data_IF_413365242067
#
_entry.id   IF_413365242067
#
_cell.length_a   1.000
_cell.length_b   1.000
_cell.length_c   1.000
_cell.angle_alpha   90.00
_cell.angle_beta   90.00
_cell.angle_gamma   90.00
#
_symmetry.space_group_name_H-M   'P 1'
#
loop_
_entity.id
_entity.type
_entity.pdbx_description
1 polymer ?
#
# COMPACT_ATOMS: atom_id res chain seq x y z
N UNK A 1 1.83 23.15 6.08
CA UNK A 1 0.48 24.00 5.61
C UNK A 1 -0.36 22.68 4.83
N UNK A 2 0.34 21.88 3.91
CA UNK A 2 -0.52 21.14 2.96
C UNK A 2 -0.74 20.07 4.14
N UNK A 3 -0.36 19.15 4.23
CA UNK A 3 -0.73 18.24 5.40
C UNK A 3 -2.19 18.78 6.38
N UNK A 4 -1.86 19.79 6.76
CA UNK A 4 -2.81 20.49 7.77
C UNK A 4 -4.59 21.00 6.65
N UNK A 5 -4.24 21.41 5.42
CA UNK A 5 -5.35 21.48 4.35
C UNK A 5 -5.68 20.27 4.40
N UNK A 6 -5.13 19.24 3.70
CA UNK A 6 -5.73 18.30 3.28
C UNK A 6 -6.33 17.12 4.34
N UNK A 7 -5.61 16.81 5.88
CA UNK A 7 -6.28 16.42 7.01
C UNK A 7 -7.42 16.97 7.13
N UNK A 8 -7.63 18.37 7.02
CA UNK A 8 -9.25 18.85 7.38
C UNK A 8 -10.12 18.96 6.53
N UNK A 9 -9.80 18.50 5.08
CA UNK A 9 -10.47 18.58 4.32
C UNK A 9 -11.05 16.99 4.40
N UNK A 10 -9.99 15.89 4.93
CA UNK A 10 -10.83 14.38 4.91
C UNK A 10 -11.66 14.98 6.61
N UNK A 11 -11.52 15.38 7.45
CA UNK A 11 -11.88 15.47 8.59
C UNK A 11 -13.42 16.11 8.50
N UNK A 12 -13.10 16.79 7.47
CA UNK A 12 -14.58 17.93 7.18
C UNK A 12 -15.84 16.94 6.67
N UNK A 13 -15.22 15.96 5.50
CA UNK A 13 -15.93 14.88 5.00
C UNK A 13 -16.52 14.02 5.79
N UNK A 14 -17.20 14.41 7.08
CA UNK A 14 -18.03 13.33 7.72
C UNK A 14 -18.90 12.10 6.81
N UNK A 15 -19.45 12.86 5.68
CA UNK A 15 -19.98 11.57 5.19
C UNK A 15 -19.44 10.67 4.72
N UNK A 16 -18.49 10.78 3.79
CA UNK A 16 -16.97 9.54 3.47
C UNK A 16 -16.33 9.23 4.65
N UNK A 17 -15.88 9.87 6.13
CA UNK A 17 -15.39 8.94 6.98
C UNK A 17 -16.39 8.00 8.09
N UNK A 18 -17.70 8.32 7.86
CA UNK A 18 -18.76 7.82 8.64
C UNK A 18 -18.74 6.48 7.22
N UNK A 19 -18.89 6.51 6.31
CA UNK A 19 -19.15 5.59 5.17
C UNK A 19 -17.80 4.31 5.53
N UNK A 20 -16.83 5.05 5.73
CA UNK A 20 -15.32 3.96 5.93
C UNK A 20 -15.20 3.54 7.20
N UNK A 21 -15.86 3.93 8.23
CA UNK A 21 -15.81 3.16 9.60
C UNK A 21 -17.12 2.51 9.53
N UNK A 22 -18.09 2.83 8.98
CA UNK A 22 -19.43 1.99 9.21
C UNK A 22 -19.47 0.53 8.30
N UNK A 23 -18.44 0.74 6.97
CA UNK A 23 -18.46 -0.46 6.33
C UNK A 23 -17.41 -1.08 6.84
N UNK A 24 -16.11 -0.67 7.58
CA UNK A 24 -15.41 -1.59 8.12
C UNK A 24 -15.84 -2.34 10.12
N UNK A 25 -16.86 -1.68 9.98
CA UNK A 25 -17.94 -2.10 11.64
C UNK A 25 -18.42 -3.11 11.03
N UNK A 26 -19.99 -3.10 9.89
CA UNK A 26 -20.55 -3.87 9.11
C UNK A 26 -19.63 -5.61 8.45
N UNK A 27 -18.43 -5.33 7.61
CA UNK A 27 -17.75 -6.17 7.67
C UNK A 27 -17.34 -6.89 8.27
N UNK A 28 -16.85 -6.58 9.00
CA UNK A 28 -15.53 -6.65 10.32
C UNK A 28 -16.90 -7.62 11.65
N UNK A 29 -17.91 -7.43 11.62
CA UNK A 29 -18.91 -7.73 12.12
C UNK A 29 -19.30 -9.26 11.48
N UNK A 30 -19.96 -8.98 9.82
CA UNK A 30 -20.50 -10.22 9.20
C UNK A 30 -19.48 -11.22 9.32
N UNK A 31 -17.84 -11.33 8.36
CA UNK A 31 -17.02 -11.51 8.34
C UNK A 31 -16.62 -12.78 9.83
N UNK A 32 -16.72 -11.87 10.88
CA UNK A 32 -16.42 -12.24 12.23
C UNK A 32 -17.35 -12.98 12.63
N UNK A 33 -18.87 -13.03 12.39
CA UNK A 33 -19.47 -13.87 12.38
C UNK A 33 -19.64 -15.46 11.86
N UNK A 34 -18.98 -14.95 11.02
CA UNK A 34 -18.97 -16.49 10.03
C UNK A 34 -17.71 -17.45 10.47
N UNK A 35 -16.92 -16.12 10.84
CA UNK A 35 -15.65 -17.04 11.66
C UNK A 35 -15.99 -17.18 13.52
N UNK A 36 -16.74 -17.25 13.61
CA UNK A 36 -16.98 -17.48 15.14
C UNK A 36 -16.38 -18.15 16.42
N UNK A 37 -15.40 -17.98 16.81
CA UNK A 37 -15.08 -19.44 17.60
C UNK A 37 -14.15 -20.33 16.82
N UNK A 38 -13.48 -19.67 15.66
CA UNK A 38 -12.73 -20.97 14.99
C UNK A 38 -11.65 -21.09 15.66
N UNK A 39 -10.75 -20.58 16.27
CA UNK A 39 -9.78 -20.57 17.18
C UNK A 39 -10.09 -21.36 18.20
N UNK A 40 -11.19 -21.86 18.97
CA UNK A 40 -11.92 -23.02 19.72
C UNK A 40 -12.20 -24.01 19.24
N UNK A 41 -12.61 -23.97 17.75
CA UNK A 41 -13.73 -25.32 17.11
C UNK A 41 -13.39 -25.95 16.32
N UNK A 42 -12.57 -25.29 15.82
CA UNK A 42 -12.01 -25.72 14.22
C UNK A 42 -10.47 -26.14 14.16
N UNK A 43 -10.27 -26.92 13.16
CA UNK A 43 -9.20 -27.25 12.93
C UNK A 43 -7.89 -26.40 12.63
N UNK A 44 -6.24 -26.80 12.34
CA UNK A 44 -5.92 -25.33 11.90
C UNK A 44 -5.82 -24.80 10.22
N UNK A 45 -6.24 -25.78 10.14
CA UNK A 45 -6.63 -25.29 8.22
C UNK A 45 -7.78 -24.24 8.54
N UNK A 46 -8.55 -23.93 9.25
CA UNK A 46 -9.81 -23.12 9.25
C UNK A 46 -9.19 -21.94 9.88
N UNK A 47 -8.37 -21.93 10.88
CA UNK A 47 -7.72 -20.97 11.42
C UNK A 47 -6.52 -20.27 10.77
N UNK A 48 -6.40 -20.90 9.92
CA UNK A 48 -5.09 -20.57 8.70
C UNK A 48 -5.93 -19.59 7.56
N UNK A 49 -6.98 -20.13 7.36
CA UNK A 49 -8.32 -19.69 6.62
C UNK A 49 -8.94 -17.90 7.15
N UNK A 50 -8.88 -17.97 8.33
CA UNK A 50 -9.64 -16.90 9.23
C UNK A 50 -8.27 -15.58 9.17
N UNK A 51 -7.02 -16.21 9.61
CA UNK A 51 -6.05 -15.09 9.36
C UNK A 51 -5.36 -14.91 8.00
N UNK A 52 -5.60 -15.61 7.03
CA UNK A 52 -5.87 -15.11 5.73
C UNK A 52 -7.09 -14.02 4.93
N UNK A 53 -8.24 -14.67 5.55
CA UNK A 53 -9.47 -13.78 5.37
C UNK A 53 -9.15 -12.02 6.21
N UNK A 54 -8.60 -12.27 7.04
CA UNK A 54 -8.35 -11.15 7.98
C UNK A 54 -7.52 -10.02 7.56
N UNK A 55 -6.12 -10.70 6.84
CA UNK A 55 -5.09 -9.91 6.20
C UNK A 55 -5.60 -9.23 4.90
N UNK A 56 -6.45 -10.43 4.11
CA UNK A 56 -7.29 -9.77 2.75
C UNK A 56 -8.34 -8.46 3.20
N UNK A 57 -9.03 -8.53 3.93
CA UNK A 57 -9.80 -7.59 4.04
C UNK A 57 -9.01 -6.27 4.49
N UNK A 58 -8.32 -6.39 5.26
CA UNK A 58 -7.29 -4.83 5.76
C UNK A 58 -6.29 -4.78 3.86
N UNK A 59 -5.94 -5.46 3.60
CA UNK A 59 -5.62 -5.03 2.18
C UNK A 59 -6.58 -4.86 0.72
N UNK A 60 -7.89 -4.77 1.02
CA UNK A 60 -8.79 -4.99 0.24
C UNK A 60 -9.49 -3.54 0.47
N UNK A 61 -9.40 -2.96 1.61
CA UNK A 61 -9.42 -1.37 2.08
C UNK A 61 -8.84 -0.53 1.24
N UNK A 62 -7.93 -0.33 1.02
CA UNK A 62 -6.57 0.50 0.24
C UNK A 62 -8.14 0.80 -1.48
N UNK A 63 -9.25 0.08 -1.79
CA UNK A 63 -9.44 0.18 -2.78
C UNK A 63 -10.72 1.45 -2.46
N UNK A 64 -10.48 1.71 -0.99
CA UNK A 64 -11.58 3.24 -0.75
C UNK A 64 -10.35 4.48 -1.25
N UNK A 65 -9.27 4.02 -1.45
CA UNK A 65 -8.63 5.27 -1.41
C UNK A 65 -8.29 5.47 -3.41
N UNK A 66 -8.74 4.21 -3.70
CA UNK A 66 -8.38 4.81 -5.60
C UNK A 66 -9.33 5.97 -5.94
N UNK A 67 -10.91 5.73 -5.40
CA UNK A 67 -12.06 7.09 -6.30
C UNK A 67 -11.29 8.58 -5.68
N UNK A 68 -10.33 8.51 -4.38
CA UNK A 68 -9.95 9.78 -3.58
C UNK A 68 -8.94 10.30 -4.56
N UNK A 69 -8.14 9.36 -4.90
CA UNK A 69 -6.57 9.77 -5.66
C UNK A 69 -7.06 10.39 -6.52
N UNK A 70 -8.41 9.78 -7.38
CA UNK A 70 -8.34 10.20 -8.82
C UNK A 70 -9.00 11.50 -8.86
N UNK A 71 -10.26 11.66 -7.93
CA UNK A 71 -11.00 13.10 -7.60
C UNK A 71 -9.66 14.27 -7.52
N UNK A 72 -8.71 13.58 -6.49
CA UNK A 72 -7.62 14.66 -5.69
C UNK A 72 -6.20 15.00 -7.27
N UNK A 73 -6.21 13.98 -8.34
CA UNK A 73 -5.50 14.47 -9.26
C UNK A 73 -5.79 15.35 -10.41
N UNK A 74 -6.82 15.89 -10.62
CA UNK A 74 -7.03 17.45 -11.01
C UNK A 74 -7.12 18.43 -10.31
N UNK A 75 -7.05 18.59 -9.18
CA UNK A 75 -6.51 19.26 -8.10
C UNK A 75 -5.49 19.57 -7.71
N UNK A 76 -4.18 18.40 -7.79
CA UNK A 76 -2.95 18.80 -7.49
C UNK A 76 -2.43 19.22 -9.19
N UNK A 77 -3.22 18.66 -9.94
CA UNK A 77 -2.43 19.34 -11.65
C UNK A 77 -2.38 20.79 -11.19
N UNK A 78 -3.66 21.43 -11.77
CA UNK A 78 -3.89 22.93 -11.16
C UNK A 78 -3.07 23.74 -9.91
N UNK A 79 -3.25 23.10 -8.94
CA UNK A 79 -2.73 23.59 -7.70
C UNK A 79 -0.40 23.41 -8.23
N UNK A 80 0.07 22.82 -9.05
CA UNK A 80 1.10 22.69 -8.92
C UNK A 80 1.83 23.36 -10.23
N UNK A 81 0.68 23.70 -11.24
CA UNK A 81 0.86 24.16 -12.40
C UNK A 81 0.60 26.01 -12.33
N UNK A 82 -0.23 26.08 -11.20
CA UNK A 82 -0.21 27.48 -10.49
C UNK A 82 0.96 27.78 -9.59
N UNK A 83 2.21 27.11 -9.57
CA UNK A 83 2.94 27.35 -8.16
C UNK A 83 3.04 27.05 -7.22
N UNK A 84 1.95 27.13 -6.61
CA UNK A 84 1.02 27.08 -4.85
C UNK A 84 2.74 26.00 -4.29
N UNK A 85 2.88 24.95 -4.91
CA UNK A 85 3.78 24.17 -4.13
C UNK A 85 3.82 23.20 -4.65
N UNK A 86 5.55 22.18 -4.52
CA UNK A 86 6.23 21.46 -5.62
C UNK A 86 5.03 19.58 -5.18
N UNK A 87 4.94 18.76 -6.19
CA UNK A 87 4.31 17.62 -6.03
C UNK A 87 4.70 16.51 -4.90
N UNK A 88 6.13 16.61 -4.75
CA UNK A 88 6.45 15.74 -3.51
C UNK A 88 5.83 16.05 -2.02
N UNK A 89 5.99 17.76 -1.59
CA UNK A 89 5.01 17.37 -0.51
C UNK A 89 3.48 17.55 -0.53
N UNK A 90 2.97 17.11 -1.54
CA UNK A 90 1.60 16.81 -1.56
C UNK A 90 1.42 15.45 -1.45
N UNK A 91 2.49 14.74 -2.43
CA UNK A 91 2.55 13.30 -2.27
C UNK A 91 2.37 12.86 -0.88
N UNK A 92 3.26 13.12 0.21
CA UNK A 92 3.25 13.15 1.34
C UNK A 92 2.43 13.33 2.28
N UNK A 93 2.02 14.59 2.30
CA UNK A 93 0.68 14.63 2.94
C UNK A 93 -0.73 13.81 2.36
N UNK A 94 -0.81 13.33 1.18
CA UNK A 94 -2.09 13.22 0.60
C UNK A 94 -2.27 11.79 1.16
N UNK A 95 -1.48 11.21 0.93
CA UNK A 95 -0.52 9.29 1.21
C UNK A 95 -0.53 9.25 3.05
N UNK A 96 0.14 10.35 3.72
CA UNK A 96 -0.21 10.31 5.24
C UNK A 96 -1.36 10.08 5.77
N UNK A 97 -1.88 11.38 5.48
CA UNK A 97 -3.55 11.43 5.60
C UNK A 97 -4.82 10.33 5.21
N UNK A 98 -4.38 9.87 3.73
CA UNK A 98 -5.18 8.81 3.49
C UNK A 98 -5.15 7.30 4.87
N UNK A 99 -3.37 7.17 4.64
CA UNK A 99 -3.20 6.01 5.70
C UNK A 99 -3.44 5.84 6.56
N UNK A 100 -3.93 7.13 7.43
CA UNK A 100 -4.32 7.08 8.85
C UNK A 100 -5.92 7.38 8.87
N UNK A 101 -6.45 7.55 8.08
CA UNK A 101 -7.83 7.29 7.88
C UNK A 101 -8.11 5.77 7.74
N UNK A 102 -7.58 5.33 6.71
CA UNK A 102 -7.93 3.90 6.03
C UNK A 102 -7.51 3.17 7.30
N UNK A 103 -5.85 3.15 7.72
CA UNK A 103 -5.41 2.24 8.45
C UNK A 103 -5.96 2.76 9.85
N UNK A 104 -6.70 3.76 10.35
CA UNK A 104 -7.93 3.88 11.18
C UNK A 104 -8.86 2.57 10.99
N UNK A 105 -9.37 2.67 9.86
CA UNK A 105 -11.10 1.61 10.12
C UNK A 105 -10.11 0.78 9.89
N UNK A 106 -9.04 0.21 9.59
CA UNK A 106 -8.61 -1.63 9.56
C UNK A 106 -8.39 -1.87 10.91
N UNK A 107 -7.88 -1.00 11.99
CA UNK A 107 -7.70 -1.11 12.88
C UNK A 107 -9.10 -1.86 14.07
N UNK A 108 -10.06 -0.81 13.10
CA UNK A 108 -11.36 -1.38 13.84
C UNK A 108 -11.89 -2.71 13.20
N UNK A 109 -11.78 -3.07 12.36
CA UNK A 109 -12.26 -3.92 11.47
C UNK A 109 -11.30 -5.40 11.54
N UNK A 110 -10.03 -5.29 12.04
CA UNK A 110 -8.97 -6.31 12.66
C UNK A 110 -9.54 -6.72 13.87
N UNK A 111 -9.63 -5.19 14.60
CA UNK A 111 -10.19 -5.84 16.01
C UNK A 111 -11.29 -6.60 16.42
N UNK A 112 -12.09 -6.12 15.69
CA UNK A 112 -13.82 -7.06 15.69
C UNK A 112 -13.76 -8.48 15.25
N UNK A 113 -13.20 -8.45 13.84
CA UNK A 113 -12.82 -10.03 13.16
C UNK A 113 -11.74 -10.86 14.35
N UNK A 114 -10.78 -10.26 15.30
CA UNK A 114 -9.55 -10.60 15.93
C UNK A 114 -10.40 -11.20 17.37
N UNK A 115 -11.15 -10.72 17.34
CA UNK A 115 -12.15 -11.05 18.95
C UNK A 115 -13.44 -11.90 18.69
N UNK A 116 -14.00 -11.61 17.51
CA UNK A 116 -15.23 -12.65 17.20
C UNK A 116 -13.84 -13.95 16.69
N UNK A 117 -13.43 -14.16 15.86
CA UNK A 117 -12.46 -15.33 15.79
C UNK A 117 -12.13 -15.90 17.00
N UNK A 118 -11.84 -15.15 18.27
CA UNK A 118 -11.14 -15.81 19.39
C UNK A 118 -9.99 -16.25 19.38
N UNK A 119 -8.84 -15.26 18.67
CA UNK A 119 -7.34 -15.07 18.79
C UNK A 119 -7.31 -14.79 20.19
N UNK A 120 -5.87 -14.78 20.48
CA UNK A 120 -5.24 -14.56 21.66
C UNK A 120 -4.73 -13.03 21.23
N UNK A 121 -5.00 -12.22 22.29
CA UNK A 121 -4.98 -10.55 22.66
C UNK A 121 -3.07 -10.54 21.94
N UNK A 122 -2.30 -11.14 22.91
CA UNK A 122 -1.16 -11.09 23.04
C UNK A 122 -0.38 -10.99 21.65
N UNK A 123 -1.06 -11.52 20.37
CA UNK A 123 -0.58 -11.75 19.30
C UNK A 123 -0.99 -11.11 18.35
N UNK A 124 -2.23 -9.70 18.59
CA UNK A 124 -3.14 -9.38 17.93
C UNK A 124 -2.02 -8.08 17.56
N UNK A 125 -0.86 -7.50 18.04
CA UNK A 125 -0.02 -6.06 17.69
C UNK A 125 0.65 -6.23 17.09
N UNK A 126 1.39 -7.64 17.02
CA UNK A 126 2.53 -7.79 15.88
C UNK A 126 1.44 -8.09 14.53
N UNK A 127 0.38 -8.81 14.67
CA UNK A 127 -0.31 -9.51 13.54
C UNK A 127 -1.03 -8.50 12.49
N UNK A 128 -1.76 -7.07 13.41
CA UNK A 128 -2.10 -5.81 13.14
C UNK A 128 -1.07 -5.20 12.20
N UNK A 129 0.43 -5.26 13.04
CA UNK A 129 1.37 -4.49 12.36
C UNK A 129 2.21 -4.46 11.30
N UNK A 130 1.90 -6.17 10.66
CA UNK A 130 2.70 -6.74 8.97
C UNK A 130 1.18 -6.63 8.59
N UNK A 131 -0.18 -6.85 8.82
CA UNK A 131 -1.42 -6.32 7.73
C UNK A 131 -1.36 -4.95 7.34
N UNK A 132 -0.95 -4.01 8.43
CA UNK A 132 -1.04 -2.69 8.20
C UNK A 132 0.08 -2.28 7.12
N UNK A 133 1.42 -3.46 7.05
CA UNK A 133 2.63 -2.61 6.32
C UNK A 133 2.25 -3.45 5.24
N UNK A 134 1.11 -4.37 4.91
CA UNK A 134 0.81 -4.87 3.58
C UNK A 134 -0.15 -3.78 3.14
N UNK A 135 -1.10 -3.04 3.68
CA UNK A 135 -1.94 -2.54 3.50
C UNK A 135 -1.24 -1.47 3.14
N UNK A 136 -0.16 -0.95 3.17
CA UNK A 136 0.87 0.00 2.62
C UNK A 136 1.60 0.28 1.22
N UNK A 137 1.71 -1.26 1.15
CA UNK A 137 2.18 -1.75 0.11
C UNK A 137 1.36 -1.69 -1.33
N UNK A 138 -0.16 -1.75 -1.01
CA UNK A 138 -1.09 -1.99 -1.69
C UNK A 138 -1.66 -0.52 -1.88
N UNK A 139 -1.78 0.04 -1.05
CA UNK A 139 -1.93 1.61 -1.18
C UNK A 139 -1.13 2.41 -2.16
N UNK A 140 -0.10 2.11 -1.87
CA UNK A 140 0.96 2.59 -2.62
C UNK A 140 1.12 2.29 -4.36
N UNK A 141 0.31 0.93 -5.07
CA UNK A 141 -0.03 0.30 -5.83
C UNK A 141 -1.15 1.02 -6.58
N UNK A 142 -2.05 1.50 -5.41
CA UNK A 142 -2.78 1.57 -6.24
C UNK A 142 -3.56 3.09 -6.30
N UNK A 143 -2.37 4.05 -5.63
CA UNK A 143 -2.00 5.31 -5.58
C UNK A 143 -1.27 5.35 -7.08
N UNK A 144 -0.28 4.28 -7.37
CA UNK A 144 0.32 4.74 -8.56
C UNK A 144 -0.37 4.67 -9.55
N UNK A 145 -1.43 2.95 -9.57
CA UNK A 145 -2.41 3.61 -10.23
C UNK A 145 -3.14 4.33 -10.74
N UNK A 146 -3.77 4.82 -9.61
CA UNK A 146 -4.98 5.70 -9.92
C UNK A 146 -4.12 7.18 -10.65
N UNK A 147 -2.71 7.53 -10.60
CA UNK A 147 -2.55 8.78 -10.58
C UNK A 147 -1.97 8.45 -12.56
N UNK A 148 -1.46 7.14 -12.83
CA UNK A 148 -1.53 6.98 -14.20
C UNK A 148 -2.47 6.83 -14.94
N UNK A 149 -3.51 6.60 -14.43
CA UNK A 149 -4.76 6.13 -15.24
C UNK A 149 -5.16 7.61 -15.60
N UNK A 150 -6.03 7.51 -16.77
CA UNK A 150 -6.99 9.12 -17.13
C UNK A 150 -8.08 9.05 -16.52
N UNK A 151 -8.97 8.08 -15.83
CA UNK A 151 -10.10 7.48 -15.38
C UNK A 151 -10.70 6.94 -14.49
N UNK A 152 -11.61 7.48 -13.52
CA UNK A 152 -11.84 6.21 -12.30
C UNK A 152 -11.71 4.90 -12.58
N UNK A 153 -13.04 4.77 -13.82
CA UNK A 153 -12.80 3.26 -14.22
C UNK A 153 -11.77 2.35 -15.05
N UNK A 154 -10.94 3.26 -15.65
CA UNK A 154 -9.51 2.77 -15.83
C UNK A 154 -8.65 2.08 -14.75
N UNK A 155 -8.88 3.31 -13.61
CA UNK A 155 -7.61 3.28 -12.23
C UNK A 155 -8.41 1.94 -12.12
N UNK A 156 -9.45 1.67 -11.80
CA UNK A 156 -10.47 0.64 -10.90
C UNK A 156 -10.50 -0.66 -11.23
N UNK A 157 -10.04 -1.02 -13.31
CA UNK A 157 -9.98 -1.82 -13.59
C UNK A 157 -8.80 -2.53 -13.45
N UNK A 158 -7.40 -1.48 -13.30
CA UNK A 158 -6.13 -1.93 -13.28
C UNK A 158 -5.68 -2.46 -12.35
N UNK A 159 -6.11 -1.59 -11.32
CA UNK A 159 -6.34 -2.19 -9.40
C UNK A 159 -7.15 -3.09 -9.28
N UNK A 160 -7.83 -3.81 -9.84
CA UNK A 160 -8.95 -4.95 -9.56
C UNK A 160 -8.46 -6.12 -10.04
N UNK A 161 -7.26 -5.88 -11.18
CA UNK A 161 -6.54 -7.30 -12.10
C UNK A 161 -5.28 -6.86 -11.08
N UNK A 162 -4.67 -6.40 -10.79
CA UNK A 162 -3.74 -6.49 -9.97
C UNK A 162 -3.87 -7.14 -8.33
N UNK A 163 -5.23 -6.30 -8.00
CA UNK A 163 -5.72 -7.32 -6.68
C UNK A 163 -5.87 -8.79 -7.07
N UNK A 164 -7.13 -8.96 -7.98
CA UNK A 164 -6.77 -10.40 -8.04
C UNK A 164 -5.85 -11.32 -8.48
N UNK A 165 -4.82 -10.65 -9.30
CA UNK A 165 -3.52 -11.70 -8.92
C UNK A 165 -2.95 -11.79 -7.92
N UNK A 166 -2.85 -10.85 -6.84
CA UNK A 166 -1.91 -11.18 -5.44
C UNK A 166 -2.85 -12.13 -5.15
N UNK A 167 -4.50 -12.17 -5.17
CA UNK A 167 -5.29 -12.95 -4.41
C UNK A 167 -4.66 -14.42 -4.70
N UNK A 168 -4.60 -14.76 -6.03
CA UNK A 168 -3.76 -16.50 -6.39
C UNK A 168 -2.54 -16.37 -5.33
N UNK A 169 -2.17 -15.36 -5.11
CA UNK A 169 -0.49 -16.21 -4.92
C UNK A 169 -0.42 -15.38 -3.05
N UNK A 170 -1.22 -15.73 -2.40
CA UNK A 170 -1.11 -15.37 -1.26
C UNK A 170 -0.94 -16.50 0.17
N UNK A 171 -0.40 -17.60 -0.54
CA UNK A 171 0.11 -18.83 0.35
C UNK A 171 -1.28 -19.53 0.82
N UNK A 172 -2.03 -19.21 0.47
CA UNK A 172 -2.88 -20.01 1.98
C UNK A 172 -3.77 -20.60 0.45
N UNK A 173 -4.49 -19.64 0.11
CA UNK A 173 -5.16 -20.46 -1.07
C UNK A 173 -4.40 -20.88 -2.64
N UNK A 174 -3.27 -20.56 -2.50
CA UNK A 174 -2.39 -21.59 -3.80
C UNK A 174 -1.39 -22.16 -2.52
N UNK A 175 -0.97 -23.16 -2.34
CA UNK A 175 -0.19 -23.85 -1.63
C UNK A 175 1.82 -23.67 -1.84
N UNK A 176 2.18 -22.72 -1.12
CA UNK A 176 4.06 -22.68 -2.09
C UNK A 176 4.47 -24.02 -2.46
N UNK A 177 4.11 -25.12 -1.50
CA UNK A 177 4.68 -26.22 -2.03
C UNK A 177 4.39 -26.70 -3.38
N UNK A 178 3.03 -26.78 -3.70
CA UNK A 178 2.59 -27.40 -5.01
C UNK A 178 3.01 -26.11 -6.11
N UNK A 179 3.20 -25.31 -5.88
CA UNK A 179 4.12 -23.94 -7.04
C UNK A 179 5.08 -24.09 -7.23
N UNK A 180 5.16 -24.71 -8.82
CA UNK A 180 6.41 -24.80 -9.62
C UNK A 180 7.18 -23.45 -9.19
N UNK A 181 8.91 -23.98 -9.30
CA UNK A 181 10.00 -22.89 -8.53
C UNK A 181 9.86 -21.79 -9.17
N UNK A 182 9.56 -22.18 -10.59
CA UNK A 182 9.85 -20.85 -11.25
C UNK A 182 8.91 -20.00 -11.08
N UNK A 183 7.77 -19.83 -10.74
CA UNK A 183 6.38 -19.19 -10.26
C UNK A 183 6.73 -19.00 -8.76
N UNK A 184 6.83 -19.54 -7.73
CA UNK A 184 7.52 -19.37 -6.17
C UNK A 184 7.79 -18.19 -5.59
N UNK A 185 8.77 -17.88 -6.28
CA UNK A 185 9.52 -16.74 -6.05
C UNK A 185 8.48 -15.40 -6.55
N UNK A 186 7.73 -15.14 -6.82
CA UNK A 186 6.63 -14.57 -7.26
C UNK A 186 5.59 -14.24 -6.03
N UNK A 187 5.80 -14.77 -5.48
CA UNK A 187 4.93 -15.12 -3.55
C UNK A 187 5.62 -14.23 -3.05
N UNK A 188 6.79 -13.67 -2.64
CA UNK A 188 7.66 -12.78 -2.51
C UNK A 188 7.20 -11.56 -2.83
N UNK A 189 6.88 -10.97 -3.91
CA UNK A 189 6.04 -9.65 -4.09
C UNK A 189 4.80 -9.81 -4.06
N UNK A 190 3.94 -10.69 -3.28
CA UNK A 190 2.77 -10.29 -3.22
C UNK A 190 2.73 -9.73 -1.48
N UNK A 191 2.06 -8.91 -1.19
CA UNK A 191 2.29 -8.50 0.50
C UNK A 191 0.95 -8.98 0.97
N UNK A 192 0.25 -10.03 0.55
CA UNK A 192 -0.67 -11.02 0.98
C UNK A 192 0.40 -12.00 1.54
N UNK A 193 0.92 -12.39 0.82
CA UNK A 193 1.23 -13.88 0.94
C UNK A 193 2.76 -13.72 2.14
N UNK A 194 3.39 -12.53 2.31
CA UNK A 194 4.20 -12.25 3.45
C UNK A 194 3.73 -11.79 4.66
N UNK A 195 2.43 -10.94 4.92
CA UNK A 195 1.17 -10.47 5.49
C UNK A 195 0.96 -12.02 6.43
N UNK A 196 0.46 -12.69 5.55
CA UNK A 196 -0.06 -14.05 5.96
C UNK A 196 0.45 -15.28 6.71
N UNK A 197 2.31 -14.91 6.06
CA UNK A 197 2.81 -16.22 6.52
C UNK A 197 3.32 -15.39 8.13
N UNK A 198 3.64 -14.50 8.11
CA UNK A 198 4.31 -13.58 8.83
C UNK A 198 3.29 -14.17 10.35
N UNK A 199 1.68 -13.55 9.83
CA UNK A 199 0.43 -13.33 11.11
C UNK A 199 0.44 -14.70 10.79
N UNK A 200 0.02 -15.69 10.30
CA UNK A 200 0.44 -17.67 10.58
C UNK A 200 1.64 -18.05 11.50
N UNK A 201 2.48 -17.40 11.49
CA UNK A 201 3.90 -18.18 12.06
C UNK A 201 3.73 -17.94 13.51
N UNK A 202 3.26 -16.54 14.19
CA UNK A 202 2.87 -15.60 15.06
C UNK A 202 1.97 -16.42 15.92
N UNK A 203 0.79 -16.41 15.29
CA UNK A 203 -0.37 -17.11 15.71
C UNK A 203 -0.56 -18.37 15.77
N UNK A 204 0.45 -19.16 15.19
CA UNK A 204 0.48 -20.85 15.34
C UNK A 204 1.73 -20.75 15.97
N UNK A 205 2.54 -20.58 16.32
CA UNK A 205 3.79 -20.73 17.97
C UNK A 205 3.31 -20.63 18.63
N UNK A 206 1.87 -19.63 19.51
CA UNK A 206 1.36 -19.99 20.29
C UNK A 206 -0.23 -20.82 20.55
N UNK A 207 -0.32 -22.34 19.45
CA UNK A 207 -1.15 -22.98 19.54
C UNK A 207 -0.61 -23.79 20.26
N UNK A 208 -1.67 -24.63 21.26
CA UNK A 208 -1.35 -25.89 22.16
C UNK A 208 -1.27 -26.78 21.14
N UNK A 209 -0.44 -27.61 20.41
CA UNK A 209 0.16 -28.68 19.81
C UNK A 209 -0.09 -29.76 20.56
N UNK A 210 0.03 -31.29 20.26
CA UNK A 210 -0.07 -32.21 20.52
C UNK A 210 1.13 -32.41 21.66
N UNK A 211 2.19 -31.96 21.22
CA UNK A 211 3.61 -32.15 21.52
C UNK A 211 3.42 -31.43 23.12
N UNK A 212 2.95 -30.27 23.07
CA UNK A 212 2.68 -28.95 24.30
C UNK A 212 1.70 -29.44 25.42
N UNK A 213 0.94 -30.46 25.15
CA UNK A 213 0.20 -31.29 25.97
C UNK A 213 0.93 -32.46 26.76
N UNK A 214 1.92 -33.20 26.10
CA UNK A 214 2.72 -34.00 26.45
C UNK A 214 3.82 -33.45 27.22
N UNK A 215 4.10 -32.12 26.89
CA UNK A 215 5.29 -31.34 28.59
C UNK A 215 3.83 -31.19 29.33
N UNK A 216 2.77 -31.01 29.30
CA UNK A 216 1.97 -30.34 30.20
C UNK A 216 1.59 -28.71 30.44
N UNK A 217 1.91 -28.11 29.10
CA UNK A 217 1.69 -26.69 29.30
C UNK A 217 0.59 -26.41 28.08
N UNK A 218 -0.46 -27.23 27.72
CA UNK A 218 -1.58 -27.60 27.03
C UNK A 218 -2.59 -27.93 27.77
N UNK A 219 -4.05 -26.86 26.77
CA UNK A 219 -5.22 -26.91 27.32
C UNK A 219 -5.61 -28.37 26.39
N UNK A 220 -6.43 -28.99 27.18
CA UNK A 220 -6.96 -30.63 26.43
C UNK A 220 -7.71 -30.47 24.95
N UNK A 221 -7.69 -31.32 23.94
CA UNK A 221 -8.46 -30.65 22.70
C UNK A 221 -9.37 -31.97 22.69
N UNK A 222 -10.62 -31.63 22.12
CA UNK A 222 -11.79 -32.81 21.93
C UNK A 222 -10.96 -33.95 21.02
N UNK A 223 -10.98 -34.89 21.57
CA UNK A 223 -10.55 -36.32 20.73
C UNK A 223 -11.14 -36.69 19.46
N UNK A 224 -10.56 -37.25 18.48
CA UNK A 224 -10.87 -37.28 17.33
C UNK A 224 -10.77 -37.47 15.93
N UNK A 225 -9.48 -36.16 16.01
CA UNK A 225 -8.64 -35.75 14.41
C UNK A 225 -7.96 -35.72 14.03
N UNK A 226 -6.65 -36.28 13.27
CA UNK A 226 -5.57 -36.32 13.03
C UNK A 226 -4.77 -34.96 13.99
N UNK A 227 -4.61 -34.83 15.10
CA UNK A 227 -3.86 -34.02 15.50
C UNK A 227 -2.91 -33.87 14.81
N UNK A 228 -1.99 -32.69 14.55
CA UNK A 228 -0.69 -32.28 13.83
C UNK A 228 0.37 -32.22 14.78
N UNK A 229 0.99 -32.96 15.30
CA UNK A 229 1.50 -33.43 16.20
C UNK A 229 2.65 -32.06 16.78
N UNK A 230 2.98 -31.11 15.68
CA UNK A 230 3.76 -29.91 15.96
C UNK A 230 3.91 -28.72 15.19
N UNK A 231 3.83 -27.78 15.40
CA UNK A 231 4.05 -26.37 15.01
C UNK A 231 4.91 -26.25 13.47
N UNK A 232 5.64 -27.26 13.59
CA UNK A 232 7.10 -27.64 12.44
C UNK A 232 6.04 -28.39 11.21
N UNK A 233 5.40 -29.27 11.73
CA UNK A 233 4.93 -30.21 10.18
C UNK A 233 3.52 -29.38 9.93
N UNK A 234 2.98 -28.43 10.34
CA UNK A 234 2.58 -27.24 10.25
C UNK A 234 2.81 -26.65 9.00
N UNK A 235 3.98 -26.36 9.48
CA UNK A 235 4.66 -25.00 8.35
C UNK A 235 5.69 -26.01 7.37
N UNK A 236 5.72 -27.16 7.90
CA UNK A 236 6.34 -28.23 6.52
C UNK A 236 4.82 -28.41 5.50
N UNK A 237 3.86 -28.64 5.87
CA UNK A 237 2.74 -28.96 4.81
C UNK A 237 2.03 -27.90 4.36
N UNK A 238 2.18 -27.29 4.96
CA UNK A 238 2.03 -25.53 3.80
C UNK A 238 2.77 -25.20 3.35
N UNK A 239 4.27 -24.92 3.67
CA UNK A 239 5.35 -24.75 3.20
C UNK A 239 5.53 -22.95 3.92
N UNK A 240 4.90 -23.01 5.12
CA UNK A 240 5.63 -21.60 5.36
C UNK A 240 7.14 -21.42 6.04
N UNK A 241 6.97 -20.32 6.60
CA UNK A 241 8.81 -20.19 7.24
C UNK A 241 9.96 -20.20 6.04
N UNK A 242 9.55 -20.30 5.05
CA UNK A 242 10.58 -20.55 3.83
C UNK A 242 10.65 -21.85 3.61
N UNK A 243 9.82 -22.96 4.44
CA UNK A 243 10.59 -24.62 4.32
C UNK A 243 10.19 -25.27 3.02
N UNK A 244 9.35 -24.49 2.46
CA UNK A 244 9.36 -24.86 0.90
C UNK A 244 10.97 -25.16 0.11
N UNK A 245 11.71 -23.92 0.85
CA UNK A 245 13.30 -23.68 0.02
C UNK A 245 14.22 -24.35 1.04
N UNK A 246 13.84 -25.51 1.98
CA UNK A 246 14.64 -25.69 2.67
C UNK A 246 15.45 -25.01 3.60
N UNK A 247 14.43 -24.05 4.10
CA UNK A 247 15.37 -22.75 5.10
C UNK A 247 14.85 -23.52 6.99
N UNK A 248 16.06 -24.01 7.31
CA UNK A 248 15.82 -24.70 8.57
C UNK A 248 16.00 -23.51 10.02
N UNK A 249 15.74 -22.16 10.15
CA UNK A 249 16.44 -21.08 10.53
C UNK A 249 15.30 -21.10 11.45
N UNK A 250 14.74 -20.38 13.07
CA UNK A 250 13.52 -20.30 13.57
C UNK A 250 12.40 -19.43 13.09
N UNK A 251 11.37 -20.00 12.79
CA UNK A 251 10.41 -19.58 11.88
C UNK A 251 10.38 -17.97 12.83
N UNK A 252 10.22 -17.78 13.67
CA UNK A 252 10.53 -15.83 14.31
C UNK A 252 11.47 -15.17 13.62
N UNK A 253 12.78 -15.52 13.34
CA UNK A 253 13.54 -14.87 12.75
C UNK A 253 13.39 -14.52 11.63
N UNK A 254 13.34 -15.83 10.71
CA UNK A 254 12.41 -15.80 9.11
C UNK A 254 11.83 -14.70 8.53
N UNK A 255 10.48 -14.77 9.89
CA UNK A 255 9.65 -13.60 9.67
C UNK A 255 10.21 -12.09 9.95
N UNK A 256 10.88 -12.00 10.78
CA UNK A 256 11.96 -10.40 10.74
C UNK A 256 12.40 -10.57 9.35
N UNK A 257 13.61 -11.18 9.23
CA UNK A 257 14.40 -11.09 8.29
C UNK A 257 14.00 -10.84 6.75
N UNK A 258 13.11 -11.80 6.44
CA UNK A 258 12.33 -11.91 5.34
C UNK A 258 11.16 -11.41 5.40
N UNK A 259 10.07 -11.54 5.89
CA UNK A 259 8.52 -11.13 5.60
C UNK A 259 8.40 -9.41 5.76
N UNK A 260 8.90 -9.10 7.36
CA UNK A 260 8.48 -8.55 7.73
C UNK A 260 9.80 -7.01 6.84
N UNK A 261 11.06 -7.26 6.32
CA UNK A 261 12.18 -6.71 6.05
C UNK A 261 11.32 -6.90 4.12
N UNK A 262 10.94 -7.76 3.75
CA UNK A 262 10.38 -7.67 2.07
C UNK A 262 9.42 -6.39 2.09
N UNK A 263 8.45 -6.58 2.67
CA UNK A 263 7.34 -6.32 3.43
C UNK A 263 7.71 -4.17 3.02
N UNK A 264 8.30 -3.81 3.97
CA UNK A 264 8.93 -2.90 4.40
C UNK A 264 9.72 -2.12 2.65
N UNK A 265 10.47 -2.85 2.54
CA UNK A 265 11.27 -2.64 1.11
C UNK A 265 10.58 -2.57 -0.41
N UNK A 266 9.40 -3.17 0.10
CA UNK A 266 8.07 -3.33 -1.04
C UNK A 266 7.31 -1.68 -0.90
N UNK A 267 7.10 -1.52 0.45
CA UNK A 267 5.88 -0.59 0.94
C UNK A 267 7.08 0.82 0.71
N UNK A 268 8.10 0.92 0.48
CA UNK A 268 9.29 1.96 0.64
C UNK A 268 9.26 2.21 -1.24
N UNK A 269 9.62 1.08 -2.00
CA UNK A 269 9.74 1.17 -3.28
C UNK A 269 8.51 1.69 -4.39
N UNK A 270 7.33 0.99 -4.00
CA UNK A 270 6.21 1.32 -4.59
C UNK A 270 6.01 2.50 -4.33
N UNK A 271 6.06 3.10 -2.76
CA UNK A 271 6.01 4.66 -2.72
C UNK A 271 6.49 5.65 -3.09
N UNK A 272 7.76 5.21 -3.02
CA UNK A 272 9.12 5.65 -4.23
C UNK A 272 8.40 6.07 -5.42
N UNK A 273 8.48 4.77 -6.05
CA UNK A 273 7.94 4.90 -7.05
C UNK A 273 6.83 6.10 -7.57
N UNK A 274 6.10 5.39 -6.83
CA UNK A 274 4.61 6.89 -6.92
C UNK A 274 4.36 8.03 -6.94
N UNK A 275 5.55 8.61 -5.97
CA UNK A 275 6.56 9.63 -5.44
C UNK A 275 7.15 10.61 -7.13
N UNK A 276 8.09 9.39 -7.01
CA UNK A 276 9.20 9.52 -8.19
C UNK A 276 8.16 10.17 -9.64
N UNK A 277 7.12 9.40 -10.04
CA UNK A 277 6.01 9.37 -11.12
C UNK A 277 5.04 10.66 -10.96
N UNK A 278 5.22 10.82 -9.75
CA UNK A 278 4.16 12.12 -9.85
C UNK A 278 4.78 13.23 -10.22
N UNK A 279 5.76 13.08 -9.71
CA UNK A 279 6.73 14.71 -9.39
C UNK A 279 7.73 14.48 -11.33
N UNK A 280 7.41 13.40 -12.19
CA UNK A 280 8.07 13.39 -13.48
C UNK A 280 6.99 13.59 -14.58
N UNK A 281 5.92 12.89 -13.98
CA UNK A 281 5.40 12.53 -15.58
C UNK A 281 3.76 13.64 -15.08
N UNK A 282 3.35 13.31 -14.13
CA UNK A 282 2.12 14.26 -13.70
C UNK A 282 2.00 15.57 -13.47
N UNK A 283 3.00 16.02 -12.51
CA UNK A 283 3.23 17.36 -12.30
C UNK A 283 4.83 18.16 -12.47
N UNK A 284 4.95 18.35 -13.51
CA UNK A 284 6.87 18.22 -13.53
C UNK A 284 7.02 19.69 -12.69
N UNK A 285 8.08 20.01 -12.24
CA UNK A 285 8.51 20.72 -11.21
C UNK A 285 8.45 22.23 -11.86
N UNK A 286 7.47 23.00 -11.12
CA UNK A 286 7.67 24.08 -12.03
C UNK A 286 8.96 25.16 -11.79
N UNK A 287 9.97 25.07 -10.64
CA UNK A 287 10.57 25.47 -11.29
C UNK A 287 11.73 25.61 -12.48
N UNK A 288 11.90 24.27 -13.14
CA UNK A 288 11.93 24.59 -14.61
C UNK A 288 11.49 25.20 -15.46
N UNK A 289 10.17 24.80 -15.59
CA UNK A 289 9.26 25.49 -16.30
C UNK A 289 9.11 26.72 -16.42
N UNK A 290 8.86 27.70 -15.28
CA UNK A 290 9.47 29.08 -15.01
C UNK A 290 10.81 29.91 -15.23
N UNK A 291 11.99 28.70 -14.90
CA UNK A 291 13.38 28.90 -15.29
C UNK A 291 12.71 29.36 -17.23
N UNK A 292 12.61 27.98 -17.54
CA UNK A 292 12.74 28.22 -19.38
C UNK A 292 11.32 29.17 -19.59
N UNK A 293 10.20 29.69 -19.17
CA UNK A 293 9.70 30.85 -19.43
C UNK A 293 10.12 31.81 -19.58
N UNK A 294 10.93 32.29 -18.54
CA UNK A 294 11.85 33.71 -18.06
C UNK A 294 12.80 33.55 -19.22
N UNK A 295 13.56 32.55 -19.32
CA UNK A 295 14.56 32.52 -20.11
C UNK A 295 13.91 32.66 -21.39
N UNK A 296 12.76 32.04 -22.03
CA UNK A 296 12.24 32.77 -23.42
C UNK A 296 11.93 33.70 -23.09
N UNK A 297 11.45 34.43 -22.33
CA UNK A 297 10.89 35.38 -22.64
C UNK A 297 12.16 37.15 -22.38
N UNK A 298 13.19 36.65 -21.79
CA UNK A 298 14.79 37.18 -22.06
C UNK A 298 15.35 37.32 -23.31
N UNK A 299 14.96 35.57 -24.33
CA UNK A 299 15.35 35.87 -25.03
C UNK A 299 14.86 36.07 -26.26
N UNK A 300 13.24 36.53 -26.36
CA UNK A 300 12.38 37.28 -27.01
C UNK A 300 12.54 38.86 -26.47
N UNK A 301 12.57 39.49 -25.61
CA UNK A 301 13.41 40.77 -24.79
C UNK A 301 15.10 40.68 -26.37
N UNK A 302 15.62 40.42 -26.16
CA UNK A 302 17.06 40.11 -26.55
C UNK A 302 17.03 40.57 -28.11
N UNK A 303 15.90 39.52 -28.49
CA UNK A 303 15.46 39.71 -29.81
C UNK A 303 15.14 40.45 -30.61
N UNK A 304 14.55 41.06 -30.16
CA UNK A 304 13.70 42.84 -30.46
C UNK A 304 14.28 43.80 -30.20
N UNK A 305 15.74 43.58 -29.26
CA UNK A 305 16.52 44.73 -29.14
C UNK A 305 17.31 44.70 -30.07
N UNK A 306 18.11 43.59 -30.36
CA UNK A 306 18.69 43.74 -31.61
C UNK A 306 17.99 43.88 -33.15
N UNK A 307 16.66 43.77 -33.02
CA UNK A 307 16.16 44.13 -34.47
C UNK A 307 15.54 45.89 -34.21
N UNK A 308 15.78 45.71 -33.28
CA UNK A 308 15.30 47.56 -33.08
C UNK A 308 16.52 48.14 -33.40
N UNK A 309 17.72 47.79 -32.87
CA UNK A 309 19.45 48.37 -33.47
C UNK A 309 19.83 48.18 -34.83
N UNK A 310 19.29 47.40 -35.17
CA UNK A 310 19.60 47.21 -36.87
C UNK A 310 18.81 47.70 -37.54
N UNK A 311 17.63 48.72 -36.96
CA UNK A 311 16.75 49.60 -37.60
C UNK A 311 17.72 51.10 -37.83
N UNK A 312 18.02 51.11 -36.60
CA UNK A 312 18.48 52.44 -36.06
C UNK A 312 19.29 52.46 -36.48
N UNK A 313 20.59 51.87 -36.55
CA UNK A 313 22.08 52.03 -36.98
C UNK A 313 21.71 53.10 -38.58
N UNK A 314 21.33 52.43 -39.26
CA UNK A 314 21.04 53.23 -41.11
C UNK A 314 20.18 54.54 -41.22
N UNK A 315 19.31 54.46 -40.36
CA UNK A 315 18.47 55.84 -39.94
C UNK A 315 19.66 56.80 -39.19
N UNK A 316 20.60 56.29 -38.44
CA UNK A 316 21.23 57.74 -37.97
C UNK A 316 22.12 57.60 -38.83
N UNK A 317 22.75 56.74 -39.78
CA UNK A 317 23.96 56.92 -40.61
C UNK A 317 23.48 57.80 -41.94
N UNK A 318 22.00 57.58 -41.90
CA UNK A 318 21.32 58.73 -43.24
C UNK A 318 20.99 59.81 -42.81
N UNK A 319 20.72 60.67 -41.71
CA UNK A 319 20.63 61.65 -40.82
C UNK A 319 22.15 62.46 -40.98
N UNK A 320 22.90 61.56 -40.55
CA UNK A 320 24.66 62.28 -40.65
C UNK A 320 24.72 62.83 -41.68
N UNK A 321 24.79 62.08 -42.92
CA UNK A 321 25.19 62.38 -44.51
C UNK A 321 24.07 63.66 -44.70
N UNK A 322 23.11 64.01 -43.88
CA UNK A 322 22.03 65.07 -44.24
C UNK A 322 22.32 66.36 -43.63
N UNK A 323 23.24 66.51 -42.67
CA UNK A 323 24.06 67.42 -41.87
C UNK A 323 24.95 67.59 -42.35
N UNK A 324 25.87 67.52 -43.74
CA UNK A 324 27.54 68.12 -43.99
C UNK A 324 27.27 68.57 -45.24
N UNK A 325 25.58 69.24 -45.35
CA UNK A 325 25.88 70.23 -47.03
C UNK A 325 25.15 71.35 -46.69
#
# INVERSE_FOLDING_TARGET
MIGRRSARLWLRDRGTLAAIYCDAAVEGVILGLVMARVRQTQPPYYQLSALFLLVYCVCASALWTIPLFVQQKAQLIMEVTGGYYSALPHYVATTSVSACVVGGSDVVLFSILWFLAGFEWTALPFSLFVSLLAFLVVDGAFYLASIASSSFAHANSVTAVAFMLFTFVNGFTTNPQSMPLYVGWVSYLCPFFLAFEATAVHVMKAYPFADQQASGRGRTLPAGEPTLASAEELFKQYGLAGRVYGVTMDPGTYVWLVDVLILVLLAVAVKGSAAVFQSVWVAPNTESTWRRSRLRGVNKQAKTDEEDAREIEPRKAKLRARGRG
#
